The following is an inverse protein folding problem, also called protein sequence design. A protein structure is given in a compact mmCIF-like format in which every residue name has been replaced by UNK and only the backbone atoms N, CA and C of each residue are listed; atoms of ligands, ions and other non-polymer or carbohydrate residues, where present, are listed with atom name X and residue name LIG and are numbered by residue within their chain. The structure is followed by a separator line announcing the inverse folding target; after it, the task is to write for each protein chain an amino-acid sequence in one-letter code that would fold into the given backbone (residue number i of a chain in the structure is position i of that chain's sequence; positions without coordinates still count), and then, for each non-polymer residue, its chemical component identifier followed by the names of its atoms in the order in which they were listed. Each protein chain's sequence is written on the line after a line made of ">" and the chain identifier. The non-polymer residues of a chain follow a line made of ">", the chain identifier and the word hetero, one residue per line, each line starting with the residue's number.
data_IF_788226714109
#
_entry.id   IF_788226714109
#
_cell.length_a   1.000
_cell.length_b   1.000
_cell.length_c   1.000
_cell.angle_alpha   90.00
_cell.angle_beta   90.00
_cell.angle_gamma   90.00
#
_symmetry.space_group_name_H-M   'P 1'
#
loop_
_entity.id
_entity.type
_entity.pdbx_description
1 polymer ?
#
# COMPACT_ATOMS: atom_id res chain seq x y z
N UNK A 1 -24.33 37.68 45.42
CA UNK A 1 -24.99 36.59 45.02
C UNK A 1 -24.36 36.47 43.94
N UNK A 2 -23.34 35.27 43.51
CA UNK A 2 -22.45 34.93 42.39
C UNK A 2 -23.21 34.02 41.46
N UNK A 3 -23.68 34.62 40.31
CA UNK A 3 -24.47 34.19 39.38
C UNK A 3 -23.10 34.33 37.93
N UNK A 4 -22.20 33.01 37.72
CA UNK A 4 -21.25 33.67 37.14
C UNK A 4 -20.59 32.81 36.64
N UNK A 5 -20.15 31.49 37.63
CA UNK A 5 -19.02 30.78 37.21
C UNK A 5 -18.89 29.31 36.88
N UNK A 6 -20.66 28.86 36.67
CA UNK A 6 -20.40 27.45 36.14
C UNK A 6 -21.02 27.34 34.56
N UNK A 7 -21.20 28.26 33.71
CA UNK A 7 -21.51 27.63 32.23
C UNK A 7 -20.58 27.87 31.47
N UNK A 8 -19.45 28.05 31.88
CA UNK A 8 -18.07 27.78 30.99
C UNK A 8 -17.48 26.77 30.98
N UNK A 9 -17.62 25.99 31.84
CA UNK A 9 -16.61 24.42 32.09
C UNK A 9 -17.73 23.47 31.56
N UNK A 10 -19.24 23.51 30.24
CA UNK A 10 -19.49 22.42 30.04
C UNK A 10 -19.55 22.33 28.47
N UNK A 11 -18.77 23.38 27.65
CA UNK A 11 -18.63 23.73 26.53
C UNK A 11 -16.86 23.33 25.95
N UNK A 12 -16.34 22.93 27.51
CA UNK A 12 -15.16 22.41 26.85
C UNK A 12 -15.06 21.04 26.28
N UNK A 13 -15.87 20.17 26.83
CA UNK A 13 -16.22 19.01 26.98
C UNK A 13 -16.60 18.00 25.81
N UNK A 14 -17.06 19.12 24.65
CA UNK A 14 -17.34 18.74 23.44
C UNK A 14 -16.41 18.56 22.24
N UNK A 15 -15.13 19.31 22.48
CA UNK A 15 -14.53 19.22 21.18
C UNK A 15 -13.45 18.29 20.78
N UNK A 16 -13.04 16.82 21.57
CA UNK A 16 -12.00 16.10 21.62
C UNK A 16 -12.54 14.97 21.73
N UNK A 17 -13.38 14.76 21.05
CA UNK A 17 -14.13 13.25 20.67
C UNK A 17 -14.55 12.97 19.37
N UNK A 18 -13.89 13.92 17.95
CA UNK A 18 -13.88 14.07 16.69
C UNK A 18 -12.20 12.81 16.77
N UNK A 19 -12.63 11.51 16.77
CA UNK A 19 -11.79 10.57 16.67
C UNK A 19 -11.32 10.69 15.09
N UNK A 20 -9.65 11.26 15.45
CA UNK A 20 -8.71 11.44 13.94
C UNK A 20 -9.04 9.83 13.56
N UNK A 21 -9.49 9.62 12.69
CA UNK A 21 -8.82 8.29 12.12
C UNK A 21 -7.51 8.62 11.67
N UNK A 22 -6.55 8.00 12.10
CA UNK A 22 -5.15 8.27 11.54
C UNK A 22 -5.00 7.54 10.27
N UNK A 23 -5.55 8.27 8.96
CA UNK A 23 -5.07 7.52 7.48
C UNK A 23 -3.76 8.22 7.22
N UNK A 24 -3.09 6.91 7.36
CA UNK A 24 -1.70 7.59 7.02
C UNK A 24 -1.50 7.41 5.03
N UNK A 25 -0.95 8.17 4.77
CA UNK A 25 -0.48 8.31 2.82
C UNK A 25 0.70 8.07 3.07
N UNK A 26 0.82 6.82 1.98
CA UNK A 26 2.96 6.59 2.05
C UNK A 26 2.92 6.53 0.45
N UNK A 27 4.20 6.25 -0.19
CA UNK A 27 4.31 5.72 -1.60
C UNK A 27 4.39 4.73 -1.87
N UNK A 28 4.08 4.06 -2.78
CA UNK A 28 4.43 2.74 -3.32
C UNK A 28 5.05 2.96 -5.01
N UNK A 29 5.81 1.73 -5.17
CA UNK A 29 5.99 1.55 -6.56
C UNK A 29 6.39 0.38 -6.39
N UNK A 30 6.61 -0.02 -7.74
CA UNK A 30 6.96 -1.13 -8.34
C UNK A 30 8.05 -1.33 -9.71
N UNK A 31 8.89 -2.08 -10.18
CA UNK A 31 9.36 -2.53 -11.05
C UNK A 31 9.09 -4.26 -11.66
N UNK A 32 8.55 -4.44 -12.69
CA UNK A 32 7.95 -5.56 -13.50
C UNK A 32 9.08 -5.71 -14.99
N UNK A 33 9.85 -6.96 -14.60
CA UNK A 33 10.77 -7.07 -15.82
C UNK A 33 9.90 -8.56 -17.01
N UNK A 34 9.64 -8.02 -17.93
CA UNK A 34 9.31 -9.91 -19.12
C UNK A 34 10.35 -10.42 -19.42
N UNK A 35 10.25 -11.62 -19.95
CA UNK A 35 10.93 -12.15 -20.34
C UNK A 35 11.67 -11.83 -21.72
N UNK A 36 10.69 -10.69 -22.30
CA UNK A 36 11.66 -10.35 -23.63
C UNK A 36 12.85 -8.69 -23.03
N UNK A 37 12.46 -8.46 -22.19
CA UNK A 37 13.71 -7.72 -21.49
C UNK A 37 12.59 -6.17 -21.55
N UNK A 38 11.62 -6.28 -21.28
CA UNK A 38 10.83 -4.92 -21.24
C UNK A 38 10.74 -4.90 -19.66
N UNK A 39 10.54 -3.38 -19.68
CA UNK A 39 10.08 -3.20 -18.21
C UNK A 39 9.63 -1.95 -17.77
N UNK A 40 8.33 -2.40 -16.84
CA UNK A 40 7.62 -1.49 -16.31
C UNK A 40 7.97 -0.93 -15.06
N UNK A 41 7.56 0.12 -14.74
CA UNK A 41 7.75 1.09 -13.58
C UNK A 41 6.22 1.52 -13.43
N UNK A 42 6.01 1.18 -11.84
CA UNK A 42 4.70 1.30 -11.82
C UNK A 42 4.60 1.96 -10.42
N UNK A 43 3.97 3.50 -9.94
CA UNK A 43 3.88 4.02 -9.17
C UNK A 43 2.62 4.17 -8.51
N UNK A 44 2.40 5.01 -7.17
CA UNK A 44 1.34 5.06 -6.56
C UNK A 44 1.34 5.49 -4.88
N UNK A 45 0.20 5.26 -4.16
CA UNK A 45 0.23 4.93 -3.08
C UNK A 45 -1.00 3.94 -2.01
N UNK A 46 0.09 3.90 -0.78
CA UNK A 46 -0.71 2.86 0.44
C UNK A 46 -1.56 4.09 1.01
N UNK A 47 -2.76 3.73 1.67
CA UNK A 47 -4.04 4.35 2.11
C UNK A 47 -3.74 3.36 3.44
N UNK A 48 -3.37 3.81 4.62
CA UNK A 48 -3.33 2.84 5.71
C UNK A 48 -4.13 3.65 6.78
N UNK A 49 -5.14 2.82 6.89
CA UNK A 49 -6.10 2.60 8.30
C UNK A 49 -5.99 1.96 9.37
N UNK A 50 -5.05 2.28 10.48
CA UNK A 50 -4.35 0.98 11.39
C UNK A 50 -5.15 0.72 12.35
N UNK A 51 -6.05 1.07 12.37
CA UNK A 51 -7.31 0.15 13.26
C UNK A 51 -8.66 -0.73 12.00
N UNK A 52 -7.96 -0.55 11.06
CA UNK A 52 -9.35 -1.59 10.16
C UNK A 52 -8.70 -1.66 8.88
N UNK A 53 -7.85 -1.40 7.81
CA UNK A 53 -7.26 -1.67 6.83
C UNK A 53 -6.57 -1.12 6.01
N UNK A 54 -5.81 -1.77 5.36
CA UNK A 54 -4.96 -0.68 4.45
C UNK A 54 -5.14 -1.06 3.00
N UNK A 55 -5.33 -0.38 1.66
CA UNK A 55 -5.29 -0.21 0.50
C UNK A 55 -3.74 0.20 -0.78
N UNK A 56 -3.45 -0.30 -1.02
CA UNK A 56 -2.76 0.02 -1.97
C UNK A 56 -2.92 -0.17 -3.21
N UNK A 57 -1.98 0.62 -4.09
CA UNK A 57 -2.60 1.13 -5.37
C UNK A 57 -1.45 1.73 -6.20
N UNK A 58 -1.36 0.87 -7.70
CA UNK A 58 -0.13 0.61 -8.27
C UNK A 58 -0.60 1.23 -9.50
N UNK A 59 -0.05 1.73 -10.52
CA UNK A 59 -0.78 2.09 -11.84
C UNK A 59 1.17 2.94 -12.73
N UNK A 60 0.53 2.18 -13.36
CA UNK A 60 1.76 2.39 -14.87
C UNK A 60 2.05 1.51 -15.71
N UNK A 61 2.69 1.71 -16.97
CA UNK A 61 2.90 0.90 -18.54
C UNK A 61 1.53 -0.03 -18.71
N UNK A 62 0.65 0.61 -18.54
CA UNK A 62 -0.94 -0.18 -18.89
C UNK A 62 -1.09 -1.26 -18.34
N UNK A 63 -0.49 -1.51 -16.82
CA UNK A 63 -0.67 -2.05 -15.70
C UNK A 63 -1.50 -1.58 -14.38
N UNK A 64 -2.13 -1.68 -13.83
CA UNK A 64 -3.26 -1.36 -12.59
C UNK A 64 -3.20 -2.54 -11.55
N UNK A 65 -2.43 -2.56 -10.64
CA UNK A 65 -2.38 -2.93 -9.66
C UNK A 65 -3.25 -2.63 -8.19
N UNK A 66 -4.19 -3.45 -7.71
CA UNK A 66 -5.00 -3.13 -5.94
C UNK A 66 -4.34 -4.41 -4.90
N UNK A 67 -4.16 -3.95 -4.08
CA UNK A 67 -4.18 -5.25 -2.64
C UNK A 67 -4.64 -4.50 -1.63
N UNK A 68 -6.27 -4.64 -1.08
CA UNK A 68 -6.74 -4.40 -0.30
C UNK A 68 -6.38 -5.56 0.91
N UNK A 69 -5.94 -5.04 2.06
CA UNK A 69 -5.49 -5.38 3.25
C UNK A 69 -5.97 -5.24 4.70
N UNK A 70 -5.99 -6.17 5.11
CA UNK A 70 -6.83 -6.03 6.35
C UNK A 70 -5.56 -6.61 7.30
N UNK A 71 -5.22 -5.14 8.29
CA UNK A 71 -4.27 -4.95 9.16
C UNK A 71 -4.83 -6.01 10.55
N UNK A 72 -4.00 -6.86 10.77
CA UNK A 72 -4.05 -7.68 12.22
C UNK A 72 -2.93 -7.34 12.92
N UNK A 73 -3.46 -6.68 14.15
CA UNK A 73 -2.23 -6.08 15.24
C UNK A 73 -1.30 -7.26 16.11
N UNK A 74 -1.70 -8.78 15.59
CA UNK A 74 -1.19 -9.82 15.94
C UNK A 74 -0.06 -10.37 14.95
N UNK A 75 -0.12 -9.90 13.30
CA UNK A 75 -0.02 -10.84 12.55
C UNK A 75 0.64 -10.12 10.96
N UNK A 76 0.97 -9.08 11.21
CA UNK A 76 1.10 -8.41 10.02
C UNK A 76 -0.20 -8.11 9.36
N UNK A 77 -0.44 -6.87 8.01
CA UNK A 77 -1.14 -7.03 6.89
C UNK A 77 -1.15 -8.02 5.81
N UNK A 78 -2.27 -8.62 6.00
CA UNK A 78 -2.74 -9.60 4.99
C UNK A 78 -3.48 -9.41 3.83
N UNK A 79 -3.36 -9.40 2.34
CA UNK A 79 -4.05 -9.50 1.31
C UNK A 79 -3.82 -9.54 0.04
N UNK A 80 -4.71 -10.09 -0.71
CA UNK A 80 -4.78 -10.16 -2.16
C UNK A 80 -4.09 -9.25 -3.30
N UNK A 81 -3.21 -8.89 -3.65
CA UNK A 81 -2.44 -8.03 -4.73
C UNK A 81 -3.11 -9.06 -5.99
N UNK A 82 -3.77 -8.32 -6.75
CA UNK A 82 -4.42 -8.09 -8.15
C UNK A 82 -4.25 -7.08 -8.85
N UNK A 83 -2.84 -7.65 -10.03
CA UNK A 83 -2.83 -6.61 -11.82
C UNK A 83 -3.86 -7.26 -12.35
N UNK A 84 -4.57 -5.80 -13.24
CA UNK A 84 -4.69 -5.69 -14.24
C UNK A 84 -4.12 -5.13 -15.46
N UNK A 85 -4.16 -5.74 -16.84
CA UNK A 85 -3.89 -5.29 -17.98
C UNK A 85 -4.87 -4.08 -18.46
N UNK A 86 -4.46 -2.92 -19.79
CA UNK A 86 -5.33 -1.98 -20.59
C UNK A 86 -6.74 -2.47 -20.20
N UNK A 87 -7.17 -3.71 -20.79
CA UNK A 87 -8.26 -4.09 -20.90
C UNK A 87 -9.24 -4.54 -20.38
N UNK A 88 -8.55 -4.74 -18.67
CA UNK A 88 -9.18 -5.18 -17.41
C UNK A 88 -8.89 -6.71 -16.62
N UNK A 89 -8.29 -7.36 -18.01
CA UNK A 89 -8.07 -8.60 -17.63
C UNK A 89 -6.99 -9.06 -16.71
N UNK A 90 -7.28 -10.31 -15.93
CA UNK A 90 -6.49 -9.84 -14.08
C UNK A 90 -5.03 -10.88 -14.72
N UNK A 91 -4.41 -10.50 -14.36
CA UNK A 91 -2.61 -10.73 -15.09
C UNK A 91 -2.06 -11.52 -13.94
N UNK A 92 -2.23 -10.75 -12.75
CA UNK A 92 -1.89 -11.43 -11.68
C UNK A 92 -2.38 -11.50 -10.29
N UNK A 93 -2.51 -12.46 -9.54
CA UNK A 93 -3.31 -11.96 -8.69
C UNK A 93 -2.79 -13.46 -7.64
N UNK A 94 -2.27 -12.86 -6.26
CA UNK A 94 -1.59 -13.76 -5.26
C UNK A 94 -1.82 -13.45 -3.70
N UNK A 95 -1.84 -13.92 -2.83
CA UNK A 95 -1.99 -13.57 -1.71
C UNK A 95 -0.16 -12.89 -0.89
N UNK A 96 -0.39 -12.06 -0.30
CA UNK A 96 0.46 -11.37 0.22
C UNK A 96 0.58 -10.72 1.82
N UNK A 97 1.59 -11.24 2.44
CA UNK A 97 1.78 -10.77 3.50
C UNK A 97 2.80 -9.69 4.43
N UNK A 98 2.29 -8.56 4.62
CA UNK A 98 3.33 -7.78 5.24
C UNK A 98 3.41 -7.50 6.15
N UNK A 99 4.53 -8.15 7.16
CA UNK A 99 5.12 -7.55 8.50
C UNK A 99 4.43 -6.92 9.47
N UNK A 100 3.88 -7.29 10.90
CA UNK A 100 3.48 -6.42 11.75
C UNK A 100 4.78 -5.05 11.85
N UNK A 101 4.67 -3.68 12.26
CA UNK A 101 5.43 -2.72 12.43
C UNK A 101 6.58 -2.47 11.35
N UNK A 102 5.48 -2.80 9.79
CA UNK A 102 6.35 -2.16 9.08
C UNK A 102 6.13 -0.92 8.53
N UNK A 103 4.53 -0.58 8.42
CA UNK A 103 4.07 0.56 8.24
C UNK A 103 4.45 1.82 8.91
N UNK A 104 5.30 2.50 8.12
CA UNK A 104 5.92 3.85 8.50
C UNK A 104 7.34 3.79 8.46
N UNK A 105 7.68 2.68 8.41
CA UNK A 105 9.21 1.91 8.91
C UNK A 105 9.57 1.19 7.67
N UNK A 106 10.28 1.55 6.41
CA UNK A 106 11.02 1.22 5.39
C UNK A 106 10.91 -0.63 5.17
N UNK A 107 10.16 -1.24 4.36
CA UNK A 107 9.59 -2.58 4.24
C UNK A 107 10.38 -2.70 2.89
N UNK A 108 11.79 -3.48 3.02
CA UNK A 108 12.56 -4.03 2.40
C UNK A 108 11.71 -4.94 1.18
N UNK A 109 11.40 -4.21 -0.94
CA UNK A 109 10.58 -4.63 -1.50
C UNK A 109 10.43 -6.17 -1.57
N UNK A 110 8.86 -6.30 -1.86
CA UNK A 110 8.35 -7.83 -2.29
C UNK A 110 9.19 -8.29 -3.11
N UNK A 111 9.68 -9.70 -3.80
CA UNK A 111 9.96 -9.87 -4.69
C UNK A 111 9.00 -10.68 -5.16
N UNK A 112 8.72 -11.25 -6.25
CA UNK A 112 7.72 -12.48 -7.32
C UNK A 112 8.25 -12.48 -8.51
N UNK A 113 8.83 -13.73 -8.53
CA UNK A 113 9.15 -14.61 -9.71
C UNK A 113 8.19 -14.84 -10.61
N UNK A 114 6.80 -14.72 -10.61
CA UNK A 114 5.65 -15.00 -11.85
C UNK A 114 4.95 -14.14 -11.88
N UNK A 115 4.71 -13.31 -13.14
CA UNK A 115 3.70 -12.68 -13.36
C UNK A 115 3.54 -13.07 -14.77
N UNK A 116 2.00 -13.29 -15.53
CA UNK A 116 2.02 -13.88 -16.55
C UNK A 116 1.15 -12.89 -17.45
N UNK A 117 1.61 -11.77 -18.11
CA UNK A 117 0.93 -10.86 -18.73
C UNK A 117 0.81 -10.78 -19.85
N UNK A 118 0.03 -10.60 -20.98
CA UNK A 118 -0.24 -10.50 -22.31
C UNK A 118 1.44 -10.35 -23.42
N UNK A 119 2.31 -10.03 -22.85
CA UNK A 119 3.06 -9.68 -23.14
C UNK A 119 4.13 -10.51 -23.44
N UNK A 120 4.25 -11.62 -22.14
CA UNK A 120 4.69 -12.71 -21.69
C UNK A 120 5.01 -12.68 -20.18
N UNK A 121 5.51 -13.87 -19.59
CA UNK A 121 5.96 -14.01 -18.32
C UNK A 121 6.96 -12.84 -17.84
N UNK A 122 7.11 -12.65 -16.51
CA UNK A 122 7.90 -11.68 -15.90
C UNK A 122 8.20 -11.88 -14.24
N UNK A 123 9.09 -10.81 -13.80
CA UNK A 123 9.12 -11.15 -12.77
C UNK A 123 8.62 -9.56 -11.98
N UNK A 124 8.53 -9.64 -11.47
CA UNK A 124 8.00 -7.80 -10.23
C UNK A 124 8.77 -8.02 -9.08
N UNK A 125 9.11 -6.77 -8.71
CA UNK A 125 9.79 -5.82 -7.23
C UNK A 125 8.89 -4.79 -6.83
N UNK A 126 8.06 -5.10 -5.81
CA UNK A 126 7.35 -4.40 -5.30
C UNK A 126 8.10 -3.33 -3.87
N UNK A 127 7.61 -2.35 -3.93
CA UNK A 127 8.56 -1.57 -2.65
C UNK A 127 7.84 -0.07 -2.05
N UNK A 128 7.79 -0.12 -0.65
CA UNK A 128 6.89 1.07 -0.15
C UNK A 128 7.79 2.26 1.08
N UNK A 129 7.34 3.65 0.94
CA UNK A 129 8.20 4.31 1.75
C UNK A 129 9.52 4.96 0.82
N UNK A 130 10.70 4.64 1.97
CA UNK A 130 11.99 4.67 1.40
C UNK A 130 12.33 3.19 0.42
N UNK A 131 11.56 2.83 0.14
CA UNK A 131 12.21 1.88 -0.91
C UNK A 131 11.12 1.44 -2.16
N UNK A 132 10.14 3.08 -1.94
CA UNK A 132 9.32 3.37 -3.35
C UNK A 132 10.41 3.68 -3.99
N UNK A 133 11.39 3.42 -4.93
CA UNK A 133 12.50 3.66 -5.64
C UNK A 133 12.71 2.48 -6.75
N UNK A 134 12.24 2.86 -7.71
CA UNK A 134 12.81 1.77 -8.57
C UNK A 134 13.91 1.67 -9.11
N UNK A 135 15.22 2.47 -8.49
CA UNK A 135 16.21 1.64 -8.66
C UNK A 135 16.70 0.72 -7.73
N UNK A 136 16.54 0.69 -6.47
CA UNK A 136 16.46 -0.47 -5.38
C UNK A 136 15.70 -1.74 -6.02
N UNK A 137 14.57 -0.98 -6.34
CA UNK A 137 13.37 -2.19 -6.79
C UNK A 137 14.34 -3.28 -7.71
N UNK A 138 15.09 -2.60 -9.12
CA UNK A 138 15.57 -3.04 -10.14
C UNK A 138 16.70 -4.68 -9.55
N UNK A 139 17.49 -3.80 -8.28
CA UNK A 139 18.87 -4.71 -7.37
C UNK A 139 17.94 -5.84 -7.16
N UNK A 140 16.55 -5.78 -7.05
CA UNK A 140 15.51 -7.39 -6.39
C UNK A 140 15.23 -8.01 -7.50
N UNK A 141 15.60 -7.43 -8.83
CA UNK A 141 15.17 -8.57 -10.24
C UNK A 141 16.87 -8.88 -10.79
N UNK A 142 17.56 -8.77 -9.79
CA UNK A 142 18.67 -9.40 -10.36
C UNK A 142 19.33 -10.87 -9.79
#
# INVERSE_FOLDING_TARGET
>A
MQVGRWASVMIAAAVVLAGCSNTLRMQAASVTRLADGTEWVMSGDILVDFELSSLTRLSGGGLRCEMPMVMRVDRAGAGTMTCRDSTGAVVYAEDHVIPAGVYGTSVRGTYVSGVETRAGPGRMAFGWGSYADPDILRTLLE
#
